data_IF_577966666055
#
_entry.id   IF_577966666055
#
_cell.length_a   1.000
_cell.length_b   1.000
_cell.length_c   1.000
_cell.angle_alpha   90.00
_cell.angle_beta   90.00
_cell.angle_gamma   90.00
#
_symmetry.space_group_name_H-M   'P 1'
#
loop_
_entity.id
_entity.type
_entity.pdbx_description
1 polymer ?
#
# COMPACT_ATOMS: atom_id res chain seq x y z
N UNK A 1 -12.15 -8.40 1.99
CA UNK A 1 -11.65 -9.40 0.88
C UNK A 1 -11.94 -8.13 -0.33
N UNK A 2 -10.67 -7.85 -0.88
CA UNK A 2 -11.08 -7.33 -1.94
C UNK A 2 -11.09 -8.29 -3.36
N UNK A 3 -12.08 -8.01 -4.20
CA UNK A 3 -12.49 -8.90 -5.67
C UNK A 3 -11.01 -8.94 -6.52
N UNK A 4 -10.40 -8.61 -5.93
CA UNK A 4 -9.14 -9.51 -6.97
C UNK A 4 -8.72 -10.27 -6.52
N UNK A 5 -8.82 -11.14 -5.27
CA UNK A 5 -8.37 -12.07 -5.11
C UNK A 5 -9.15 -13.32 -5.28
N UNK A 6 -9.95 -13.13 -5.99
CA UNK A 6 -10.65 -14.13 -6.62
C UNK A 6 -10.47 -14.54 -8.09
N UNK A 7 -9.45 -14.14 -8.62
CA UNK A 7 -8.80 -14.58 -9.80
C UNK A 7 -8.27 -15.40 -9.76
N UNK A 8 -7.57 -15.83 -9.01
CA UNK A 8 -6.42 -16.72 -8.60
C UNK A 8 -7.08 -18.00 -9.10
N UNK A 9 -8.04 -18.44 -9.05
CA UNK A 9 -8.12 -19.90 -9.20
C UNK A 9 -8.93 -20.32 -11.00
N UNK A 10 -8.68 -19.65 -12.01
CA UNK A 10 -9.20 -19.29 -12.81
C UNK A 10 -8.22 -20.24 -14.30
N UNK A 11 -7.60 -21.32 -14.13
CA UNK A 11 -6.59 -21.46 -15.21
C UNK A 11 -5.99 -22.56 -14.17
N UNK A 12 -6.11 -24.47 -14.89
CA UNK A 12 -5.57 -25.30 -14.54
C UNK A 12 -4.13 -25.31 -14.24
N UNK A 13 -3.53 -24.33 -12.82
CA UNK A 13 -1.86 -24.54 -12.67
C UNK A 13 -1.36 -25.17 -12.82
N UNK A 14 -0.78 -25.53 -13.35
CA UNK A 14 0.79 -26.67 -14.19
C UNK A 14 1.40 -26.02 -12.47
N UNK A 15 1.14 -26.67 -11.87
CA UNK A 15 2.05 -26.15 -10.49
C UNK A 15 3.44 -27.33 -10.43
N UNK A 16 4.50 -26.17 -11.89
CA UNK A 16 5.50 -26.48 -11.40
C UNK A 16 6.09 -26.94 -10.04
N UNK A 17 6.72 -28.33 -10.06
CA UNK A 17 7.49 -28.52 -8.54
C UNK A 17 8.65 -27.22 -8.40
N UNK A 18 8.09 -26.96 -7.29
CA UNK A 18 9.09 -25.88 -7.27
C UNK A 18 9.42 -26.45 -5.80
N UNK A 19 10.91 -26.77 -5.55
CA UNK A 19 11.45 -26.77 -4.48
C UNK A 19 12.54 -26.04 -4.15
N UNK A 20 11.69 -24.99 -3.08
CA UNK A 20 11.93 -24.01 -2.65
C UNK A 20 12.54 -23.79 -1.20
N UNK A 21 13.24 -23.00 -0.42
CA UNK A 21 13.79 -22.88 0.84
C UNK A 21 14.04 -21.66 1.26
N UNK A 22 13.17 -20.99 1.86
CA UNK A 22 13.16 -19.64 2.53
C UNK A 22 13.92 -19.80 3.93
N UNK A 23 15.33 -18.86 3.71
CA UNK A 23 16.18 -18.44 4.72
C UNK A 23 16.15 -17.34 4.87
N UNK A 24 15.50 -16.77 6.02
CA UNK A 24 15.62 -15.45 6.23
C UNK A 24 15.93 -14.80 8.05
N UNK A 25 16.27 -13.70 8.19
CA UNK A 25 16.80 -12.85 9.52
C UNK A 25 15.37 -11.72 9.39
N UNK A 26 14.74 -12.22 10.86
CA UNK A 26 13.91 -11.18 10.98
C UNK A 26 14.36 -10.56 12.46
N UNK A 27 14.37 -9.01 12.67
CA UNK A 27 15.10 -7.95 13.86
C UNK A 27 13.74 -7.52 14.04
N UNK A 28 13.66 -7.44 15.46
CA UNK A 28 12.78 -6.32 16.06
C UNK A 28 13.24 -5.45 17.12
N UNK A 29 13.85 -3.64 17.09
CA UNK A 29 13.72 -3.30 18.12
C UNK A 29 12.34 -2.67 18.67
N UNK A 30 12.50 -2.77 19.90
CA UNK A 30 11.22 -2.53 20.91
C UNK A 30 11.89 -1.13 21.98
N UNK A 31 10.98 -0.15 22.37
CA UNK A 31 11.37 0.70 23.34
C UNK A 31 10.44 0.64 24.06
N UNK A 32 10.88 0.64 25.54
CA UNK A 32 9.77 0.93 26.83
C UNK A 32 10.02 2.09 26.66
N UNK A 33 8.52 3.22 26.92
CA UNK A 33 8.99 4.33 27.34
C UNK A 33 9.01 4.95 28.85
N UNK A 34 10.11 5.32 29.75
CA UNK A 34 10.14 5.42 30.93
C UNK A 34 8.70 5.81 31.90
N UNK A 35 7.94 4.98 32.41
CA UNK A 35 7.01 5.13 33.25
C UNK A 35 5.66 4.33 32.43
N UNK A 36 5.98 3.51 30.93
CA UNK A 36 4.49 3.16 30.03
C UNK A 36 4.63 1.53 30.35
N UNK A 37 3.87 1.06 30.15
CA UNK A 37 3.53 -0.29 30.26
C UNK A 37 3.28 -0.98 29.06
N UNK A 38 3.11 -0.38 27.96
CA UNK A 38 3.50 -0.65 26.35
C UNK A 38 4.43 -0.72 26.35
N UNK A 39 4.99 -1.57 25.12
CA UNK A 39 6.48 -1.52 24.42
C UNK A 39 6.06 -1.09 23.27
N UNK A 40 6.97 -0.18 22.20
CA UNK A 40 6.68 1.05 21.10
C UNK A 40 7.76 -0.10 20.03
N UNK A 41 7.42 -0.74 19.12
CA UNK A 41 8.44 -0.96 17.95
C UNK A 41 8.75 -0.19 17.35
N UNK A 42 10.26 0.39 17.21
CA UNK A 42 10.85 1.53 16.75
C UNK A 42 11.32 0.86 15.06
N UNK A 43 11.83 -0.43 14.90
CA UNK A 43 12.47 -0.92 13.91
C UNK A 43 11.72 -2.26 13.70
N UNK A 44 11.77 -2.36 12.55
CA UNK A 44 11.08 -4.11 12.45
C UNK A 44 12.26 -3.93 10.77
N UNK A 45 12.54 -5.19 10.94
CA UNK A 45 13.51 -5.97 9.10
C UNK A 45 13.21 -7.15 9.31
N UNK A 46 12.82 -7.27 8.04
CA UNK A 46 12.72 -8.62 7.76
C UNK A 46 13.54 -8.89 6.39
N UNK A 47 14.54 -9.62 6.46
CA UNK A 47 15.54 -9.98 4.69
C UNK A 47 15.38 -11.26 5.11
N UNK A 48 14.90 -11.99 3.71
CA UNK A 48 14.67 -13.08 3.29
C UNK A 48 15.49 -13.69 1.83
N UNK A 49 15.93 -14.81 1.39
CA UNK A 49 16.37 -15.19 0.27
C UNK A 49 15.65 -16.55 0.22
N UNK A 50 15.19 -16.68 -0.94
CA UNK A 50 14.26 -17.83 -1.60
C UNK A 50 15.53 -18.63 -2.44
N UNK A 51 15.70 -19.79 -2.35
CA UNK A 51 16.48 -20.84 -2.64
C UNK A 51 15.86 -21.95 -3.25
N UNK A 52 16.33 -22.20 -4.27
CA UNK A 52 15.72 -23.22 -4.99
C UNK A 52 16.66 -24.29 -4.78
N UNK A 53 16.08 -25.26 -4.17
CA UNK A 53 17.05 -26.77 -4.30
C UNK A 53 17.07 -27.44 -5.63
N UNK A 54 16.83 -27.21 -6.48
CA UNK A 54 16.77 -28.16 -8.03
C UNK A 54 17.07 -27.34 -9.01
N UNK A 55 17.71 -26.39 -9.00
CA UNK A 55 17.78 -25.26 -10.46
C UNK A 55 18.05 -26.09 -11.38
N UNK A 56 17.37 -25.14 -12.58
CA UNK A 56 17.77 -25.84 -13.84
C UNK A 56 19.31 -25.59 -14.19
N UNK A 57 19.60 -26.26 -14.98
CA UNK A 57 21.08 -26.41 -15.95
C UNK A 57 21.73 -24.90 -16.39
N UNK A 58 22.56 -24.47 -15.23
CA UNK A 58 23.09 -22.97 -15.42
C UNK A 58 21.92 -22.01 -14.80
N UNK A 59 21.52 -21.89 -14.15
CA UNK A 59 20.51 -21.12 -13.09
C UNK A 59 21.62 -21.30 -11.38
N UNK A 60 21.32 -20.06 -11.00
CA UNK A 60 21.25 -19.88 -9.51
C UNK A 60 20.28 -20.66 -8.68
N UNK A 61 21.17 -20.78 -7.57
CA UNK A 61 20.08 -21.58 -6.53
C UNK A 61 19.56 -20.14 -5.58
N UNK A 62 20.17 -19.25 -5.72
CA UNK A 62 18.90 -17.98 -5.00
C UNK A 62 18.51 -17.57 -6.32
N UNK A 63 16.85 -17.47 -5.97
CA UNK A 63 16.11 -16.68 -7.06
C UNK A 63 16.05 -15.50 -6.30
N UNK A 64 15.88 -15.21 -5.48
CA UNK A 64 15.48 -13.81 -4.81
C UNK A 64 15.93 -13.55 -3.84
N UNK A 65 16.11 -11.67 -3.43
CA UNK A 65 16.70 -11.48 -1.97
C UNK A 65 14.78 -10.14 -1.77
N UNK A 66 14.69 -10.94 -0.43
CA UNK A 66 13.46 -9.93 0.06
C UNK A 66 13.75 -9.05 0.90
N UNK A 67 13.08 -8.04 0.73
CA UNK A 67 13.37 -7.19 2.27
C UNK A 67 12.00 -6.04 2.84
N UNK A 68 11.53 -6.26 4.06
CA UNK A 68 10.30 -5.77 4.42
C UNK A 68 11.14 -4.90 5.61
N UNK A 69 11.02 -3.63 5.99
CA UNK A 69 11.28 -2.61 6.80
C UNK A 69 10.12 -1.80 7.17
N UNK A 70 10.63 -1.20 8.51
CA UNK A 70 9.65 -0.41 9.32
C UNK A 70 10.73 0.47 9.94
N UNK A 71 10.62 1.65 10.04
CA UNK A 71 11.09 2.73 11.04
C UNK A 71 10.39 3.45 11.83
N UNK A 72 9.59 3.69 12.58
CA UNK A 72 8.44 4.38 13.14
C UNK A 72 9.83 5.37 14.78
N UNK A 73 10.36 6.52 14.15
CA UNK A 73 11.21 7.39 14.89
C UNK A 73 10.54 8.01 16.23
N UNK A 74 9.07 8.10 15.89
CA UNK A 74 8.10 8.56 17.09
C UNK A 74 6.70 8.41 16.84
N UNK A 75 5.43 8.81 17.50
CA UNK A 75 4.31 8.22 17.50
C UNK A 75 3.47 8.75 16.19
N UNK A 76 4.14 9.54 15.42
CA UNK A 76 3.38 10.32 14.29
C UNK A 76 4.09 10.27 13.13
N UNK A 77 5.05 9.04 12.68
CA UNK A 77 5.82 9.08 11.62
C UNK A 77 6.00 7.33 11.57
N UNK A 78 6.17 6.88 10.28
CA UNK A 78 6.58 5.53 9.72
C UNK A 78 7.32 6.15 8.63
N UNK A 79 8.06 4.68 8.49
CA UNK A 79 8.79 5.01 7.16
C UNK A 79 8.60 2.86 6.57
N UNK A 80 7.87 2.95 6.01
CA UNK A 80 7.78 1.43 5.49
C UNK A 80 8.57 1.35 4.26
N UNK A 81 9.86 0.22 4.21
CA UNK A 81 10.68 -0.12 2.72
C UNK A 81 10.31 -1.80 2.21
N UNK A 82 9.70 -1.69 1.11
CA UNK A 82 9.77 -3.39 0.72
C UNK A 82 10.31 -3.07 -0.54
N UNK A 83 11.07 -4.83 -0.81
CA UNK A 83 11.64 -4.98 -2.15
C UNK A 83 12.36 -6.06 -2.41
N UNK A 84 12.07 -6.27 -3.79
CA UNK A 84 12.53 -7.72 -4.22
C UNK A 84 13.48 -7.64 -4.97
N UNK A 85 14.61 -8.29 -5.57
CA UNK A 85 15.66 -8.57 -6.03
C UNK A 85 15.34 -10.07 -6.76
N UNK A 86 15.39 -10.07 -7.99
CA UNK A 86 15.70 -11.50 -8.70
C UNK A 86 17.27 -11.46 -9.43
N UNK A 87 17.70 -12.36 -8.51
CA UNK A 87 19.37 -12.60 -8.99
C UNK A 87 19.35 -13.33 -10.43
N UNK A 88 18.36 -13.96 -11.20
CA UNK A 88 18.79 -14.42 -12.41
C UNK A 88 18.95 -13.15 -13.52
N UNK A 89 17.86 -12.16 -13.23
CA UNK A 89 17.17 -11.09 -14.16
C UNK A 89 18.16 -10.11 -13.51
N UNK A 90 19.48 -9.97 -12.34
CA UNK A 90 20.06 -9.09 -11.69
C UNK A 90 19.65 -7.32 -12.29
N UNK A 91 18.08 -7.79 -11.19
CA UNK A 91 16.94 -6.29 -11.11
C UNK A 91 16.43 -6.56 -9.94
N UNK A 92 16.06 -4.91 -9.58
CA UNK A 92 14.89 -4.94 -8.71
C UNK A 92 13.64 -5.32 -9.22
N UNK A 93 12.94 -6.20 -8.94
CA UNK A 93 11.56 -6.77 -10.07
C UNK A 93 10.41 -5.85 -9.31
N UNK A 94 10.65 -5.64 -7.96
CA UNK A 94 9.35 -4.98 -7.12
C UNK A 94 10.36 -3.86 -5.76
N UNK A 95 9.98 -2.68 -5.73
CA UNK A 95 9.91 -1.82 -4.75
C UNK A 95 9.21 -1.00 -4.18
N UNK A 96 8.61 -0.35 -2.99
CA UNK A 96 8.00 0.37 -2.45
C UNK A 96 8.56 0.88 -1.60
N UNK A 97 8.33 2.55 -1.20
CA UNK A 97 8.44 3.23 -0.17
C UNK A 97 7.54 4.17 0.45
N UNK A 98 6.68 3.75 1.73
CA UNK A 98 5.89 4.56 2.25
C UNK A 98 6.25 5.43 2.88
N UNK A 99 6.00 7.00 3.40
CA UNK A 99 6.08 7.71 4.28
C UNK A 99 4.79 8.18 4.53
N UNK A 100 3.91 7.30 6.19
CA UNK A 100 2.97 7.61 6.98
C UNK A 100 2.81 8.84 8.34
N UNK A 101 2.65 9.80 8.29
CA UNK A 101 1.99 10.49 9.51
C UNK A 101 1.27 10.82 9.51
N UNK A 102 0.93 10.66 11.36
CA UNK A 102 -0.37 11.01 12.20
C UNK A 102 -0.12 12.29 12.80
N UNK A 103 -1.33 13.02 12.69
CA UNK A 103 -1.12 14.29 13.60
C UNK A 103 -2.73 14.09 13.65
N UNK A 104 -2.93 15.51 14.73
CA UNK A 104 -4.59 15.34 15.47
C UNK A 104 -5.41 15.85 14.45
N UNK A 105 -4.72 17.27 13.56
CA UNK A 105 -5.66 17.52 13.01
C UNK A 105 -5.57 16.95 11.29
N UNK A 106 -4.33 16.36 10.90
CA UNK A 106 -4.10 16.11 9.48
C UNK A 106 -3.20 14.58 9.83
N UNK A 107 -3.59 13.80 8.29
CA UNK A 107 -2.84 12.07 8.35
C UNK A 107 -2.44 12.26 7.05
N UNK A 108 -1.07 11.90 6.92
CA UNK A 108 -0.56 11.74 5.01
C UNK A 108 0.03 10.58 4.80
N UNK A 109 -0.40 10.02 3.47
CA UNK A 109 0.51 9.20 3.13
C UNK A 109 1.20 9.18 2.03
N UNK A 110 2.17 9.07 1.90
CA UNK A 110 2.95 9.10 0.34
C UNK A 110 3.80 7.51 0.35
N UNK A 111 2.99 7.45 -1.11
CA UNK A 111 4.06 5.74 -1.35
C UNK A 111 4.35 5.76 -2.91
N UNK A 112 5.70 5.09 -3.23
CA UNK A 112 6.41 5.67 -4.32
C UNK A 112 6.32 3.39 -4.55
N UNK A 113 5.58 3.11 -5.87
CA UNK A 113 6.13 1.61 -5.94
C UNK A 113 6.68 1.98 -7.24
N UNK A 114 7.35 0.78 -7.55
CA UNK A 114 8.10 0.27 -8.75
C UNK A 114 7.97 -1.47 -9.21
N UNK A 115 7.16 -1.45 -10.50
CA UNK A 115 7.57 -2.90 -10.96
C UNK A 115 8.36 -2.67 -11.74
N UNK A 116 9.27 -3.47 -12.34
CA UNK A 116 10.22 -4.02 -13.16
C UNK A 116 9.21 -3.71 -14.25
N UNK A 117 9.80 -2.84 -15.97
CA UNK A 117 8.75 -3.39 -17.21
C UNK A 117 7.58 -2.75 -16.84
N UNK A 118 6.82 -2.59 -15.62
CA UNK A 118 5.18 -2.95 -15.76
C UNK A 118 4.98 -0.96 -15.52
N UNK A 119 5.19 -0.77 -14.25
CA UNK A 119 4.85 0.99 -13.94
C UNK A 119 5.62 1.12 -12.58
N UNK A 120 5.95 2.32 -12.36
CA UNK A 120 6.64 3.54 -11.31
C UNK A 120 5.62 4.32 -11.20
N UNK A 121 4.49 4.26 -9.68
CA UNK A 121 3.85 4.60 -9.54
C UNK A 121 3.84 5.05 -8.09
N UNK A 122 3.36 6.92 -8.14
CA UNK A 122 3.23 7.49 -6.98
C UNK A 122 1.84 7.54 -6.42
N UNK A 123 1.79 7.30 -5.13
CA UNK A 123 0.34 7.33 -4.30
C UNK A 123 0.55 8.22 -3.55
N UNK A 124 0.00 9.90 -3.57
CA UNK A 124 -0.34 10.58 -2.55
C UNK A 124 -1.67 10.70 -1.84
N UNK A 125 -1.43 11.10 -0.55
CA UNK A 125 -3.01 11.02 0.23
C UNK A 125 -2.82 11.99 1.64
N UNK A 126 -3.77 12.98 1.74
CA UNK A 126 -4.08 13.52 2.85
C UNK A 126 -5.15 13.76 3.32
N UNK A 127 -5.89 13.46 4.81
CA UNK A 127 -6.51 13.69 5.02
C UNK A 127 -6.84 14.32 6.43
N UNK A 128 -7.33 15.48 6.33
CA UNK A 128 -7.93 16.52 7.28
C UNK A 128 -8.70 16.68 7.88
N UNK A 129 -8.60 16.32 9.21
CA UNK A 129 -9.98 16.56 10.41
C UNK A 129 -10.09 17.72 10.71
N UNK A 130 -10.95 18.49 10.88
CA UNK A 130 -11.35 19.65 11.14
C UNK A 130 -11.89 19.72 12.37
N UNK A 131 -12.28 18.43 12.93
CA UNK A 131 -12.99 18.22 14.16
C UNK A 131 -13.20 16.50 14.21
N UNK A 132 -13.73 16.11 15.48
CA UNK A 132 -14.43 14.47 15.61
C UNK A 132 -15.79 14.29 14.60
N UNK A 133 -16.30 15.47 13.84
CA UNK A 133 -17.89 15.28 13.11
C UNK A 133 -17.16 15.21 11.51
N UNK A 134 -16.65 16.11 11.55
CA UNK A 134 -16.02 16.04 9.72
C UNK A 134 -14.24 15.70 9.57
N UNK A 135 -14.07 15.37 8.25
CA UNK A 135 -12.72 15.16 7.44
C UNK A 135 -12.84 15.08 6.28
N UNK A 136 -12.23 15.76 5.82
CA UNK A 136 -11.89 15.53 3.82
C UNK A 136 -10.73 15.69 3.91
N UNK A 137 -10.23 14.54 2.24
CA UNK A 137 -9.71 13.79 1.93
C UNK A 137 -8.98 14.47 0.74
N UNK A 138 -8.16 14.44 0.10
CA UNK A 138 -7.23 14.42 -1.24
C UNK A 138 -6.86 13.78 -1.48
N UNK A 139 -6.57 12.82 -2.48
CA UNK A 139 -5.46 11.88 -3.10
C UNK A 139 -5.14 12.20 -4.17
N UNK A 140 -4.10 11.83 -5.16
CA UNK A 140 -3.38 11.07 -6.41
C UNK A 140 -2.93 9.89 -6.68
N UNK A 141 -2.80 9.62 -7.60
CA UNK A 141 -2.39 8.89 -8.37
C UNK A 141 -1.45 8.98 -9.55
N UNK A 142 0.00 9.01 -9.72
CA UNK A 142 0.53 9.53 -10.77
C UNK A 142 0.98 8.17 -11.34
N UNK A 143 1.19 7.47 -12.51
CA UNK A 143 2.30 7.11 -13.43
C UNK A 143 3.77 7.69 -13.91
N UNK A 144 4.42 7.45 -13.62
CA UNK A 144 5.92 7.95 -14.44
C UNK A 144 6.26 7.14 -15.50
N UNK A 145 6.13 6.12 -15.90
CA UNK A 145 6.42 5.95 -16.91
C UNK A 145 5.76 6.33 -18.46
N UNK A 146 4.45 6.68 -17.69
CA UNK A 146 3.62 7.22 -18.70
C UNK A 146 3.22 8.77 -18.78
N UNK A 147 4.16 9.33 -17.37
CA UNK A 147 4.03 10.37 -17.08
C UNK A 147 2.41 10.86 -17.35
N UNK A 148 1.50 10.33 -16.40
CA UNK A 148 0.34 10.78 -16.59
C UNK A 148 -0.18 10.88 -14.95
N UNK A 149 -1.49 11.58 -14.82
CA UNK A 149 -2.22 11.01 -13.34
C UNK A 149 -2.94 9.91 -13.99
N UNK A 150 -2.92 9.37 -13.22
CA UNK A 150 -4.40 8.15 -13.17
C UNK A 150 -5.72 7.90 -12.97
N UNK A 151 -5.64 9.17 -11.48
CA UNK A 151 -6.33 9.41 -10.82
C UNK A 151 -6.11 10.29 -9.22
N UNK A 152 -7.35 11.43 -9.82
CA UNK A 152 -7.51 12.72 -8.64
C UNK A 152 -8.65 11.94 -8.15
N UNK A 153 -8.75 12.18 -6.38
CA UNK A 153 -9.95 12.39 -6.16
C UNK A 153 -9.84 13.03 -4.31
N UNK A 154 -11.21 13.33 -3.80
CA UNK A 154 -11.30 13.33 -2.29
C UNK A 154 -12.84 12.41 -2.24
N UNK A 155 -12.26 12.92 -0.62
CA UNK A 155 -14.11 12.55 -0.19
C UNK A 155 -14.32 13.58 0.99
N UNK A 156 -15.58 13.71 1.27
CA UNK A 156 -15.78 14.25 2.98
C UNK A 156 -16.82 13.53 3.52
N UNK A 157 -16.40 13.46 4.49
CA UNK A 157 -16.35 12.58 5.53
C UNK A 157 -17.54 13.25 6.71
N UNK A 158 -18.89 13.14 6.86
CA UNK A 158 -19.32 13.30 8.70
C UNK A 158 -19.74 12.10 9.52
N UNK A 159 -19.27 11.80 10.55
CA UNK A 159 -19.74 11.30 11.51
C UNK A 159 -20.77 11.77 12.34
N UNK A 160 -21.87 11.15 12.79
CA UNK A 160 -22.58 11.14 13.69
C UNK A 160 -22.74 9.62 14.94
N UNK A 161 -23.36 10.43 16.58
CA UNK A 161 -23.28 9.26 17.22
C UNK A 161 -22.81 7.51 16.77
N UNK A 162 -23.80 7.15 16.04
CA UNK A 162 -24.20 5.42 15.43
C UNK A 162 -23.50 5.58 13.93
N UNK A 163 -23.53 6.82 12.97
CA UNK A 163 -23.56 6.79 11.93
C UNK A 163 -22.71 7.96 11.51
N UNK A 164 -22.35 7.09 10.33
CA UNK A 164 -21.09 7.82 9.23
C UNK A 164 -21.42 8.00 7.30
N UNK A 165 -21.35 8.95 7.16
CA UNK A 165 -21.25 8.81 5.52
C UNK A 165 -20.45 9.59 5.14
N UNK A 166 -20.16 9.45 3.58
CA UNK A 166 -18.99 9.91 2.73
C UNK A 166 -19.74 9.78 1.23
N UNK A 167 -18.89 11.15 1.09
CA UNK A 167 -19.13 11.07 -0.56
C UNK A 167 -17.80 11.39 -1.39
N UNK A 168 -18.16 10.58 -2.09
CA UNK A 168 -16.62 10.53 -3.03
C UNK A 168 -16.73 11.35 -3.98
N UNK A 169 -15.62 11.68 -4.71
CA UNK A 169 -15.60 12.13 -6.14
C UNK A 169 -14.20 11.79 -6.33
N UNK A 170 -14.06 11.29 -7.79
CA UNK A 170 -12.66 10.89 -8.63
C UNK A 170 -13.06 11.09 -9.71
N UNK A 171 -11.97 11.69 -10.80
CA UNK A 171 -11.95 11.56 -12.08
C UNK A 171 -10.01 11.04 -12.49
N UNK A 172 -10.37 9.86 -13.07
CA UNK A 172 -9.69 9.39 -14.37
C UNK A 172 -9.56 10.20 -15.35
N UNK A 173 -8.37 11.02 -15.91
CA UNK A 173 -8.50 11.74 -16.66
C UNK A 173 -7.98 10.67 -18.21
N UNK A 174 -8.73 10.96 -19.34
CA UNK A 174 -8.34 10.26 -20.14
C UNK A 174 -7.46 10.76 -21.22
N UNK A 175 -6.59 10.00 -21.74
CA UNK A 175 -4.95 10.70 -22.35
C UNK A 175 -4.85 9.79 -23.46
N UNK A 176 -5.61 9.17 -23.92
CA UNK A 176 -5.84 7.99 -25.26
C UNK A 176 -6.43 8.54 -26.36
N UNK A 177 -5.86 9.06 -27.42
CA UNK A 177 -6.40 9.51 -28.84
C UNK A 177 -7.49 8.22 -29.42
N UNK A 178 -8.86 8.09 -29.37
CA UNK A 178 -9.80 7.05 -30.02
C UNK A 178 -9.45 7.05 -31.52
N UNK A 179 -9.51 5.35 -32.25
CA UNK A 179 -9.62 5.35 -33.39
C UNK A 179 -9.86 5.93 -34.63
N UNK A 180 -10.96 6.62 -34.02
CA UNK A 180 -11.50 8.24 -34.98
C UNK A 180 -11.13 9.50 -34.53
N UNK A 181 -10.02 9.56 -33.93
CA UNK A 181 -9.43 10.62 -33.61
C UNK A 181 -9.76 11.63 -32.56
N UNK A 182 -11.14 11.24 -31.68
CA UNK A 182 -11.40 11.96 -30.51
C UNK A 182 -10.64 11.87 -29.95
N UNK A 183 -10.35 12.28 -28.43
CA UNK A 183 -9.78 12.23 -27.55
C UNK A 183 -10.58 11.22 -26.08
N UNK A 184 -10.26 10.74 -25.39
CA UNK A 184 -10.93 10.17 -24.50
C UNK A 184 -11.19 10.71 -23.57
N UNK A 185 -12.88 10.37 -22.93
CA UNK A 185 -13.44 11.27 -21.89
C UNK A 185 -12.95 11.11 -20.53
N UNK A 186 -12.74 12.28 -20.01
CA UNK A 186 -12.60 11.87 -18.59
C UNK A 186 -13.69 11.06 -18.21
N UNK A 187 -12.91 10.23 -16.85
CA UNK A 187 -14.36 9.18 -16.25
C UNK A 187 -14.39 9.88 -15.23
N UNK A 188 -15.70 10.63 -15.01
CA UNK A 188 -15.93 11.60 -13.28
C UNK A 188 -16.85 10.33 -12.68
N UNK A 189 -16.53 9.53 -11.10
CA UNK A 189 -16.61 8.93 -10.73
C UNK A 189 -17.57 9.59 -9.08
N UNK A 190 -18.95 9.31 -8.64
CA UNK A 190 -19.40 9.63 -7.86
C UNK A 190 -19.68 8.57 -6.88
N UNK A 191 -19.56 8.73 -5.60
CA UNK A 191 -20.26 7.38 -4.66
C UNK A 191 -20.88 8.13 -3.54
N UNK A 192 -21.51 7.66 -3.31
CA UNK A 192 -22.01 7.80 -1.44
C UNK A 192 -22.27 6.64 -0.89
N UNK A 193 -21.04 6.42 0.22
CA UNK A 193 -20.95 5.60 1.56
C UNK A 193 -22.24 6.20 2.81
N UNK A 194 -22.53 5.18 3.64
CA UNK A 194 -23.02 5.13 4.95
C UNK A 194 -22.89 3.57 5.57
N UNK A 195 -22.58 4.40 6.86
CA UNK A 195 -22.25 3.18 7.55
C UNK A 195 -22.50 3.07 9.07
N UNK A 196 -23.00 2.35 9.90
CA UNK A 196 -23.40 2.19 11.30
C UNK A 196 -22.12 2.02 12.11
N UNK A 197 -21.80 3.11 13.03
CA UNK A 197 -20.20 3.46 13.27
C UNK A 197 -20.14 2.25 14.65
N UNK A 198 -21.22 1.94 14.94
CA UNK A 198 -21.31 1.16 16.82
C UNK A 198 -21.58 -0.56 16.19
N UNK A 199 -21.39 -0.99 15.08
CA UNK A 199 -21.08 -2.12 14.82
C UNK A 199 -19.74 -1.96 13.93
N UNK A 200 -19.07 -1.38 14.20
CA UNK A 200 -17.39 -1.79 13.87
C UNK A 200 -17.21 -2.53 14.60
N UNK A 201 -16.64 -4.25 14.30
CA UNK A 201 -15.65 -5.27 15.28
C UNK A 201 -15.26 -4.52 16.01
N UNK A 202 -14.75 -4.48 17.29
CA UNK A 202 -14.01 -3.67 17.93
C UNK A 202 -12.29 -4.06 17.59
N UNK A 203 -12.06 -5.10 16.59
CA UNK A 203 -10.94 -5.41 15.94
C UNK A 203 -10.36 -4.58 14.88
N UNK A 204 -11.19 -3.38 14.45
CA UNK A 204 -10.59 -2.35 13.77
C UNK A 204 -10.02 -0.94 14.20
N UNK A 205 -10.08 -1.00 15.79
CA UNK A 205 -9.83 0.33 16.20
C UNK A 205 -8.42 0.17 15.83
N UNK A 206 -7.94 0.34 14.50
CA UNK A 206 -6.38 0.95 14.93
C UNK A 206 -5.87 1.94 16.03
N UNK A 207 -5.20 1.20 16.71
CA UNK A 207 -5.01 1.82 18.00
C UNK A 207 -3.65 3.08 18.27
N UNK A 208 -4.37 3.80 17.37
CA UNK A 208 -3.87 5.08 16.79
C UNK A 208 -4.09 6.64 17.68
N UNK A 209 -4.59 6.22 19.02
CA UNK A 209 -4.80 7.73 19.28
C UNK A 209 -5.18 6.90 20.87
N UNK A 210 -4.02 7.17 22.38
CA UNK A 210 -4.26 7.35 23.25
C UNK A 210 -2.17 7.76 23.31
#
# INVERSE_FOLDING_TARGET
>A
LLPEQLYQFDEVDELDKTHSVRLGLRNRWQVKPRGGIKTHERVYVDFFADVNLEPEEGEDNIESYNLDSRYTPNNWLRFDLEGRYLVAEEQIDTAAVRLTTWHQVFSSDLEFRYRADDSSLLLANLTWHFNNAWSVNAYERYEFETSQVEEIGSWIERRWDCIACRLYLSVEPGYDTLSDGSKEEDDVKVSFLFWLTDFTPANIREDGSR
#
